data_IF_034976951565
#
_entry.id   IF_034976951565
#
_cell.length_a   1.000
_cell.length_b   1.000
_cell.length_c   1.000
_cell.angle_alpha   90.00
_cell.angle_beta   90.00
_cell.angle_gamma   90.00
#
_symmetry.space_group_name_H-M   'P 1'
#
loop_
_entity.id
_entity.type
_entity.pdbx_description
1 polymer ?
#
# COMPACT_ATOMS: atom_id res chain seq x y z
N UNK A 1 -27.19 -26.28 40.98
CA UNK A 1 -26.10 -26.25 41.39
C UNK A 1 -25.42 -27.85 41.03
N UNK A 2 -24.52 -27.58 40.06
CA UNK A 2 -22.77 -27.31 40.29
C UNK A 2 -22.27 -28.41 40.06
N UNK A 3 -21.40 -28.31 38.93
CA UNK A 3 -20.03 -29.24 38.84
C UNK A 3 -19.75 -28.13 37.99
N UNK A 4 -18.18 -27.50 37.96
CA UNK A 4 -17.35 -26.71 37.80
C UNK A 4 -15.97 -27.37 37.45
N UNK A 5 -15.87 -28.73 36.07
CA UNK A 5 -14.96 -29.21 36.54
C UNK A 5 -13.70 -28.70 35.35
N UNK A 6 -13.05 -27.64 35.67
CA UNK A 6 -11.78 -27.39 35.66
C UNK A 6 -10.98 -28.97 35.00
N UNK A 7 -10.39 -28.64 33.48
CA UNK A 7 -8.80 -28.75 33.29
C UNK A 7 -8.33 -28.05 31.91
N UNK A 8 -8.01 -27.36 31.95
CA UNK A 8 -6.64 -26.90 30.98
C UNK A 8 -5.83 -28.16 29.94
N UNK A 9 -5.97 -28.21 29.13
CA UNK A 9 -5.43 -29.25 28.66
C UNK A 9 -5.07 -28.33 27.05
N UNK A 10 -3.35 -28.32 26.97
CA UNK A 10 -2.62 -27.61 26.48
C UNK A 10 -2.58 -28.78 25.04
N UNK A 11 -3.01 -28.20 23.75
CA UNK A 11 -2.36 -29.13 22.41
C UNK A 11 -1.90 -28.38 21.51
N UNK A 12 -0.97 -28.19 20.89
CA UNK A 12 -0.44 -27.23 20.01
C UNK A 12 -0.48 -28.52 18.67
N UNK A 13 -0.81 -27.57 17.57
CA UNK A 13 -0.56 -28.78 16.51
C UNK A 13 -1.72 -28.01 15.27
N UNK A 14 -1.72 -27.22 14.49
CA UNK A 14 -1.96 -27.32 12.75
C UNK A 14 -1.03 -26.01 12.69
N UNK A 15 0.18 -26.07 11.65
CA UNK A 15 0.92 -25.08 10.97
C UNK A 15 -0.15 -25.34 9.78
N UNK A 16 -0.70 -24.26 9.12
CA UNK A 16 -1.01 -24.26 8.17
C UNK A 16 -0.89 -22.58 7.08
N UNK A 17 0.47 -22.72 6.92
CA UNK A 17 0.78 -21.49 5.71
C UNK A 17 -0.46 -20.93 5.20
N UNK A 18 -0.22 -20.00 5.46
CA UNK A 18 -0.22 -18.98 4.42
C UNK A 18 0.01 -17.77 4.81
N UNK A 19 1.48 -17.22 3.93
CA UNK A 19 1.88 -16.12 3.75
C UNK A 19 1.31 -15.39 2.89
N UNK A 20 0.67 -14.89 3.20
CA UNK A 20 -0.51 -13.97 2.25
C UNK A 20 -1.08 -12.66 3.02
N UNK A 21 -1.35 -12.51 3.81
CA UNK A 21 -1.73 -11.39 4.79
C UNK A 21 -1.27 -10.09 5.13
N UNK A 22 -0.58 -9.25 4.02
CA UNK A 22 -0.26 -7.75 4.94
C UNK A 22 -1.49 -7.37 5.00
N UNK A 23 -2.06 -7.76 6.08
CA UNK A 23 -3.06 -6.62 6.95
C UNK A 23 -2.03 -5.56 7.10
N UNK A 24 -1.59 -4.43 6.04
CA UNK A 24 -1.52 -2.93 6.19
C UNK A 24 -3.02 -2.34 6.94
N UNK A 25 -2.59 -2.47 7.92
CA UNK A 25 -3.35 -1.41 8.58
C UNK A 25 -2.83 -0.20 9.02
N UNK A 26 -3.01 0.42 8.35
CA UNK A 26 -2.53 1.91 7.97
C UNK A 26 -3.92 2.37 8.47
N UNK A 27 -3.50 3.88 9.47
CA UNK A 27 -4.57 4.74 9.62
C UNK A 27 -5.63 5.09 8.57
N UNK A 28 -6.83 5.04 8.73
CA UNK A 28 -7.56 5.49 7.83
C UNK A 28 -8.00 6.83 7.76
N UNK A 29 -6.76 7.14 6.48
CA UNK A 29 -7.11 8.87 6.81
C UNK A 29 -8.19 9.10 5.62
N UNK A 30 -8.79 10.30 5.98
CA UNK A 30 -9.43 11.11 4.81
C UNK A 30 -8.34 11.23 3.22
N UNK A 31 -9.05 11.28 2.18
CA UNK A 31 -8.29 10.96 0.60
C UNK A 31 -7.40 12.36 0.66
N UNK A 32 -7.20 12.55 1.78
CA UNK A 32 -5.96 13.26 2.00
C UNK A 32 -5.04 13.37 2.76
N UNK A 33 -3.83 13.28 2.20
CA UNK A 33 -2.31 12.88 3.20
C UNK A 33 -1.15 11.33 2.55
N UNK A 34 -0.91 11.05 3.29
CA UNK A 34 0.69 10.13 2.61
C UNK A 34 0.81 9.37 3.65
N UNK A 35 1.23 7.98 2.83
CA UNK A 35 1.26 6.59 3.54
C UNK A 35 1.85 5.87 2.98
N UNK A 36 2.97 5.46 3.84
CA UNK A 36 4.34 5.24 3.37
C UNK A 36 4.23 3.73 4.21
N UNK A 37 5.03 2.55 3.08
CA UNK A 37 5.18 1.33 3.29
C UNK A 37 6.72 1.17 3.02
N UNK A 38 7.60 0.74 3.65
CA UNK A 38 8.90 0.54 3.24
C UNK A 38 9.79 1.42 2.85
N UNK A 39 10.27 1.38 1.16
CA UNK A 39 10.68 2.82 0.94
C UNK A 39 10.00 3.32 -0.37
N UNK A 40 8.57 3.43 -0.41
CA UNK A 40 7.05 3.68 -1.03
C UNK A 40 6.03 4.64 -0.16
N UNK A 41 5.91 5.53 -0.64
CA UNK A 41 5.06 6.07 -0.23
C UNK A 41 3.72 6.55 -1.34
N UNK A 42 2.49 7.07 -0.62
CA UNK A 42 1.66 7.07 -1.55
C UNK A 42 1.08 8.95 -0.74
N UNK A 43 0.73 10.03 -1.94
CA UNK A 43 0.32 11.27 -1.38
C UNK A 43 -0.97 11.19 -2.19
N UNK A 44 -1.65 11.81 -1.58
CA UNK A 44 -3.17 12.31 -2.16
C UNK A 44 -3.22 13.59 -1.63
N UNK A 45 -3.89 14.41 -2.75
CA UNK A 45 -4.40 15.78 -1.94
C UNK A 45 -6.04 16.09 -2.32
N UNK A 46 -7.09 15.25 -2.49
CA UNK A 46 -8.27 15.11 -2.97
C UNK A 46 -8.92 14.96 -1.49
N UNK A 47 -10.41 15.28 -1.03
CA UNK A 47 -11.45 14.36 0.01
C UNK A 47 -11.99 13.96 -0.53
N UNK A 48 -12.94 13.37 0.34
CA UNK A 48 -13.68 11.96 0.33
C UNK A 48 -13.32 11.51 -0.31
N UNK A 49 -14.57 10.89 -1.81
CA UNK A 49 -13.95 10.17 -2.48
C UNK A 49 -13.66 9.99 -3.98
N UNK A 50 -13.34 11.20 -3.64
CA UNK A 50 -12.75 11.55 -5.67
C UNK A 50 -11.06 11.88 -4.61
N UNK A 51 -10.18 10.89 -6.64
CA UNK A 51 -8.78 10.98 -6.57
C UNK A 51 -8.72 11.66 -8.19
N UNK A 52 -8.20 12.95 -8.03
CA UNK A 52 -7.79 13.92 -9.40
C UNK A 52 -6.40 13.32 -9.26
N UNK A 53 -5.49 13.28 -8.17
CA UNK A 53 -4.18 13.44 -8.51
C UNK A 53 -3.59 12.60 -7.60
N UNK A 54 -2.96 11.17 -7.32
CA UNK A 54 -2.37 10.32 -6.88
C UNK A 54 -0.62 10.56 -6.90
N UNK A 55 -0.03 10.90 -6.17
CA UNK A 55 1.39 10.79 -6.25
C UNK A 55 2.02 9.31 -5.29
N UNK A 56 3.10 9.09 -6.58
CA UNK A 56 3.65 7.86 -5.71
C UNK A 56 5.37 8.34 -5.64
N UNK A 57 6.05 7.65 -4.61
CA UNK A 57 7.44 8.33 -4.17
C UNK A 57 8.63 6.98 -4.02
N UNK A 58 9.19 6.72 -4.85
CA UNK A 58 9.87 5.43 -4.13
C UNK A 58 11.65 5.48 -3.62
N UNK A 59 11.64 5.83 -2.31
CA UNK A 59 13.20 5.87 -1.73
C UNK A 59 14.39 5.26 -2.64
N UNK A 60 15.55 5.32 -3.28
CA UNK A 60 16.24 4.42 -3.65
C UNK A 60 17.87 4.77 -2.87
N UNK A 61 18.37 3.92 -2.94
CA UNK A 61 19.05 3.53 -2.01
C UNK A 61 21.03 3.73 -2.40
N UNK A 62 21.56 3.19 -1.82
CA UNK A 62 23.16 3.73 -2.30
C UNK A 62 24.03 3.62 -4.00
N UNK A 63 22.87 2.86 -4.66
CA UNK A 63 23.26 2.60 -5.96
C UNK A 63 22.05 2.95 -6.79
N UNK A 64 22.57 3.70 -8.22
CA UNK A 64 21.30 3.56 -9.03
C UNK A 64 20.45 2.68 -9.60
N UNK A 65 19.22 2.49 -9.95
CA UNK A 65 18.51 1.64 -10.48
C UNK A 65 17.63 2.34 -11.35
N UNK A 66 17.00 1.35 -12.09
CA UNK A 66 15.86 1.60 -12.68
C UNK A 66 14.48 1.49 -11.74
N UNK A 67 13.75 2.58 -11.74
CA UNK A 67 13.02 2.68 -10.91
C UNK A 67 11.32 2.84 -11.56
N UNK A 68 10.19 2.03 -10.98
CA UNK A 68 9.20 2.32 -11.59
C UNK A 68 7.69 1.96 -10.08
N UNK A 69 6.23 2.55 -10.49
CA UNK A 69 5.80 2.47 -9.65
C UNK A 69 4.57 2.42 -10.34
N UNK A 70 3.29 1.08 -9.08
CA UNK A 70 2.24 0.95 -10.30
C UNK A 70 1.14 1.20 -8.91
N UNK A 71 0.07 2.57 -9.11
CA UNK A 71 -1.27 2.47 -8.26
C UNK A 71 -1.75 2.00 -9.29
N UNK A 72 -2.90 1.32 -8.26
CA UNK A 72 -4.30 0.65 -8.38
C UNK A 72 -5.06 0.66 -7.10
N UNK A 73 -6.40 0.55 -7.46
CA UNK A 73 -7.33 0.35 -6.57
C UNK A 73 -8.23 -0.80 -6.71
N UNK A 74 -9.02 -1.45 -5.60
CA UNK A 74 -9.46 -2.66 -5.45
C UNK A 74 -10.49 -2.43 -6.28
N UNK A 75 -11.25 -2.18 -7.03
CA UNK A 75 -12.34 -1.38 -7.49
C UNK A 75 -12.04 -1.74 -9.25
N UNK A 76 -10.73 -1.96 -9.70
CA UNK A 76 -10.31 -2.14 -10.99
C UNK A 76 -9.75 -1.68 -11.33
N UNK A 77 -9.54 0.14 -11.15
CA UNK A 77 -8.55 1.04 -11.84
C UNK A 77 -6.94 0.52 -11.36
N UNK A 78 -5.99 1.20 -12.52
CA UNK A 78 -4.38 1.24 -12.33
C UNK A 78 -3.80 2.00 -13.19
N UNK A 79 -3.00 2.26 -12.71
CA UNK A 79 -1.78 2.96 -13.93
C UNK A 79 -0.51 2.61 -13.59
N UNK A 80 0.40 2.76 -14.20
CA UNK A 80 1.88 2.24 -13.75
C UNK A 80 2.59 3.64 -14.10
N UNK A 81 3.70 4.09 -13.95
CA UNK A 81 3.96 5.89 -13.54
C UNK A 81 5.49 5.06 -14.39
N UNK A 82 5.82 6.52 -15.11
CA UNK A 82 7.03 6.56 -16.01
C UNK A 82 8.33 5.46 -15.27
N UNK A 83 9.25 5.18 -15.83
CA UNK A 83 10.29 4.33 -15.46
C UNK A 83 11.38 4.94 -16.32
N UNK A 84 11.98 5.11 -14.91
CA UNK A 84 13.66 6.10 -14.85
C UNK A 84 14.75 5.42 -14.36
N UNK A 85 15.73 5.96 -14.15
CA UNK A 85 16.86 5.56 -14.36
C UNK A 85 17.04 6.50 -13.02
N UNK A 86 17.32 6.24 -11.67
CA UNK A 86 17.92 7.20 -10.63
C UNK A 86 18.48 6.96 -9.91
N UNK A 87 19.30 8.56 -10.06
CA UNK A 87 20.82 8.04 -8.95
C UNK A 87 20.70 7.47 -7.82
N UNK A 88 21.78 7.31 -7.24
CA UNK A 88 21.81 7.00 -5.58
C UNK A 88 21.15 8.08 -4.79
N UNK A 89 20.78 7.59 -3.65
CA UNK A 89 19.92 8.64 -2.71
C UNK A 89 19.58 9.49 -3.10
N UNK A 90 18.44 9.37 -4.22
CA UNK A 90 17.45 10.05 -4.74
C UNK A 90 16.40 9.18 -4.80
N UNK A 91 15.04 10.46 -3.92
CA UNK A 91 14.22 9.73 -4.35
C UNK A 91 13.21 9.73 -5.81
N UNK A 92 12.72 8.50 -6.54
CA UNK A 92 11.70 8.90 -7.84
C UNK A 92 10.48 9.06 -7.12
N UNK A 93 10.10 10.21 -8.06
CA UNK A 93 8.58 10.63 -8.01
C UNK A 93 7.65 10.54 -9.46
N UNK A 94 6.57 10.09 -8.87
CA UNK A 94 5.81 10.45 -10.00
C UNK A 94 4.10 10.48 -9.68
N UNK A 95 3.29 10.53 -10.74
CA UNK A 95 1.64 11.22 -10.54
C UNK A 95 1.08 9.97 -11.64
N UNK A 96 0.10 9.89 -10.91
CA UNK A 96 -1.16 8.67 -11.23
C UNK A 96 -2.60 9.18 -11.33
N UNK A 97 -2.94 9.85 -12.36
CA UNK A 97 -4.22 10.89 -12.43
C UNK A 97 -5.83 9.88 -12.31
N UNK A 98 -6.45 9.13 -11.73
CA UNK A 98 -7.80 8.49 -11.33
C UNK A 98 -8.51 9.16 -12.14
N UNK A 99 -8.85 10.89 -11.56
CA UNK A 99 -9.54 12.01 -12.27
C UNK A 99 -11.10 11.11 -12.12
N UNK A 100 -11.88 10.78 -10.74
CA UNK A 100 -12.49 10.37 -10.48
C UNK A 100 -13.00 9.85 -9.04
N UNK A 101 -14.64 9.72 -9.22
CA UNK A 101 -15.12 9.02 -7.65
C UNK A 101 -14.86 7.54 -7.78
N UNK A 102 -14.31 6.82 -6.67
CA UNK A 102 -14.48 5.76 -5.51
C UNK A 102 -15.40 5.25 -4.62
N UNK A 103 -16.18 4.46 -5.51
CA UNK A 103 -17.02 3.61 -3.72
C UNK A 103 -16.11 3.64 -2.33
N UNK A 104 -17.01 4.15 -1.10
CA UNK A 104 -16.39 4.62 -0.11
C UNK A 104 -16.13 3.23 0.35
N UNK A 105 -14.78 2.50 0.78
CA UNK A 105 -14.20 1.31 1.36
C UNK A 105 -13.28 0.84 0.07
N UNK A 106 -13.29 1.59 -1.37
CA UNK A 106 -12.38 0.96 -1.94
C UNK A 106 -10.83 1.32 -1.42
N UNK A 107 -9.94 0.24 -1.40
CA UNK A 107 -8.41 0.57 -1.37
C UNK A 107 -7.45 1.09 -2.07
N UNK A 108 -7.12 2.12 -2.55
CA UNK A 108 -5.84 2.57 -2.87
C UNK A 108 -4.32 2.41 -2.64
N UNK A 109 -3.93 1.49 -3.56
CA UNK A 109 -2.73 1.21 -3.58
C UNK A 109 -1.18 1.43 -3.95
N UNK A 110 -0.33 1.13 -3.90
CA UNK A 110 0.76 1.80 -4.82
C UNK A 110 1.80 0.95 -4.29
N UNK A 111 2.18 0.04 -5.36
CA UNK A 111 3.80 -0.73 -5.65
C UNK A 111 5.31 -0.12 -6.09
N UNK A 112 5.99 0.12 -5.42
CA UNK A 112 7.19 0.57 -6.11
C UNK A 112 8.16 -0.51 -6.27
N UNK A 113 8.89 -0.58 -7.49
CA UNK A 113 10.27 -1.54 -8.31
C UNK A 113 11.12 -0.87 -8.36
N UNK A 114 12.43 -1.33 -7.77
CA UNK A 114 13.39 -0.92 -7.87
C UNK A 114 14.55 -1.98 -8.42
N UNK A 115 14.80 -1.95 -9.60
CA UNK A 115 15.66 -3.12 -10.38
C UNK A 115 15.20 -4.14 -10.73
N UNK A 116 13.57 -4.43 -10.89
CA UNK A 116 12.53 -5.28 -11.29
C UNK A 116 11.78 -5.64 -9.57
N UNK A 117 12.62 -5.43 -8.57
CA UNK A 117 11.93 -5.83 -7.35
C UNK A 117 11.16 -5.39 -6.58
N UNK A 118 9.98 -5.51 -6.16
CA UNK A 118 8.86 -4.94 -5.50
C UNK A 118 9.79 -4.63 -3.97
N UNK A 119 9.51 -3.14 -3.46
CA UNK A 119 10.02 -2.29 -2.71
C UNK A 119 9.38 -1.86 -1.77
N UNK A 120 8.11 -2.42 -1.69
CA UNK A 120 7.05 -1.25 -0.79
C UNK A 120 5.28 -1.51 -1.41
N UNK A 121 4.61 -1.70 -0.43
CA UNK A 121 2.87 -1.53 -1.17
C UNK A 121 1.88 -0.86 -0.09
N UNK A 122 2.41 0.19 0.45
CA UNK A 122 1.38 1.41 1.17
C UNK A 122 -0.15 1.04 0.37
N UNK A 123 -0.74 1.24 1.02
CA UNK A 123 -2.42 1.03 1.09
C UNK A 123 -3.30 2.19 2.10
N UNK A 124 -4.27 2.57 1.05
CA UNK A 124 -5.42 3.40 2.24
C UNK A 124 -6.45 3.20 1.88
N UNK A 125 -7.27 2.86 3.12
CA UNK A 125 -8.98 2.97 2.80
C UNK A 125 -9.16 4.20 2.40
N UNK A 126 -10.20 4.53 0.80
CA UNK A 126 -11.28 5.72 0.66
C UNK A 126 -11.88 5.85 1.44
N UNK A 127 -12.09 6.82 2.25
CA UNK A 127 -13.67 7.26 3.21
C UNK A 127 -14.12 8.38 2.61
N UNK A 128 -15.60 8.68 3.08
CA UNK A 128 -16.10 9.80 2.81
C UNK A 128 -15.69 10.95 3.12
#
# INVERSE_FOLDING_TARGET
MLDITRKIAAGVGALAAALGCVVATGPSAVADGKWCNHSVCIETYDSGTYLGRVEVSVTNTNQPNRISARVWTTNGWSANTKVEDVAKFRTYRDQAYPQRHFPAGTRLCAEGFRGGASVGLPCVTITN
#
